data_IF_985639270462
#
_entry.id   IF_985639270462
#
_cell.length_a   1.000
_cell.length_b   1.000
_cell.length_c   1.000
_cell.angle_alpha   90.00
_cell.angle_beta   90.00
_cell.angle_gamma   90.00
#
_symmetry.space_group_name_H-M   'P 1'
#
loop_
_entity.id
_entity.type
_entity.pdbx_description
1 polymer ?
#
# COMPACT_ATOMS: atom_id res chain seq x y z
N UNK A 1 -37.55 77.40 25.59
CA UNK A 1 -38.27 76.02 25.47
C UNK A 1 -36.49 75.45 24.97
N UNK A 2 -36.12 74.05 24.97
CA UNK A 2 -35.44 73.13 24.77
C UNK A 2 -35.98 72.41 23.82
N UNK A 3 -35.57 72.16 22.34
CA UNK A 3 -35.50 70.84 22.15
C UNK A 3 -34.15 70.08 21.60
N UNK A 4 -33.85 68.98 21.83
CA UNK A 4 -32.53 68.14 21.56
C UNK A 4 -33.21 66.69 21.18
N UNK A 5 -32.83 66.62 19.35
CA UNK A 5 -33.05 65.23 18.80
C UNK A 5 -31.82 65.03 17.95
N UNK A 6 -31.65 63.88 17.82
CA UNK A 6 -30.66 62.39 18.70
C UNK A 6 -29.39 61.98 17.56
N UNK A 7 -28.78 61.82 18.06
CA UNK A 7 -27.63 60.99 17.25
C UNK A 7 -27.81 59.35 17.39
N UNK A 8 -27.61 58.95 16.42
CA UNK A 8 -27.90 57.58 16.40
C UNK A 8 -26.47 56.45 16.22
N UNK A 9 -26.18 56.16 17.22
CA UNK A 9 -25.07 55.47 17.34
C UNK A 9 -25.27 54.08 16.77
N UNK A 10 -24.51 54.18 15.61
CA UNK A 10 -24.50 52.73 14.83
C UNK A 10 -23.56 52.09 14.98
N UNK A 11 -23.27 50.74 15.65
CA UNK A 11 -22.78 49.87 16.16
C UNK A 11 -22.30 48.70 15.44
N UNK A 12 -21.40 48.98 15.01
CA UNK A 12 -20.36 48.05 14.38
C UNK A 12 -20.33 46.76 14.72
N UNK A 13 -20.79 45.93 15.00
CA UNK A 13 -20.27 44.41 15.44
C UNK A 13 -19.77 43.69 14.26
N UNK A 14 -18.01 43.59 14.91
CA UNK A 14 -17.51 42.83 14.19
C UNK A 14 -17.77 41.61 14.48
N UNK A 15 -18.20 40.28 13.57
CA UNK A 15 -18.04 38.90 13.67
C UNK A 15 -17.12 38.79 13.42
N UNK A 16 -15.76 37.85 14.83
CA UNK A 16 -14.79 37.30 14.17
C UNK A 16 -15.21 35.93 14.15
N UNK A 17 -15.04 35.35 12.88
CA UNK A 17 -15.17 33.94 12.27
C UNK A 17 -13.66 33.35 12.60
N UNK A 18 -13.79 32.53 13.90
CA UNK A 18 -12.69 31.49 14.12
C UNK A 18 -12.94 30.20 13.02
N UNK A 19 -11.99 30.52 11.81
CA UNK A 19 -11.14 29.71 11.27
C UNK A 19 -10.61 29.05 12.08
N UNK A 20 -11.01 27.71 12.24
CA UNK A 20 -10.18 25.95 12.79
C UNK A 20 -9.88 25.65 11.51
N UNK A 21 -8.51 25.60 11.57
CA UNK A 21 -7.83 25.41 10.38
C UNK A 21 -7.62 24.06 10.78
N UNK A 22 -8.07 22.73 10.25
CA UNK A 22 -7.95 21.47 10.68
C UNK A 22 -6.29 21.33 10.62
N UNK A 23 -5.70 20.95 11.40
CA UNK A 23 -4.34 20.65 11.19
C UNK A 23 -4.43 19.16 11.36
N UNK A 24 -4.00 18.70 9.90
CA UNK A 24 -4.13 17.20 9.64
C UNK A 24 -3.24 16.13 10.64
N UNK A 25 -3.42 15.82 11.33
CA UNK A 25 -3.13 14.77 12.10
C UNK A 25 -2.01 13.76 11.34
N UNK A 26 -0.72 14.15 12.32
CA UNK A 26 0.70 13.45 11.65
C UNK A 26 0.29 11.72 11.97
N UNK A 27 0.56 11.04 10.87
CA UNK A 27 0.61 9.92 10.53
C UNK A 27 0.95 9.18 11.92
N UNK A 28 0.56 8.21 12.76
CA UNK A 28 1.18 7.62 13.47
C UNK A 28 2.54 6.84 13.44
N UNK A 29 3.67 6.78 14.00
CA UNK A 29 4.75 6.22 13.77
C UNK A 29 5.39 4.88 14.12
N UNK A 30 4.02 4.44 14.74
CA UNK A 30 4.69 2.87 15.14
C UNK A 30 4.00 2.33 14.23
N UNK A 31 4.90 0.51 13.77
CA UNK A 31 4.73 -0.42 13.25
C UNK A 31 2.96 -0.52 13.33
N UNK A 32 2.37 -1.35 12.06
CA UNK A 32 1.12 -1.98 12.01
C UNK A 32 0.98 -3.20 12.02
N UNK A 33 -0.07 -3.85 12.71
CA UNK A 33 -0.45 -5.19 13.50
C UNK A 33 -0.19 -6.27 12.34
N UNK A 34 -0.72 -6.04 11.16
CA UNK A 34 -0.89 -7.10 10.13
C UNK A 34 0.44 -7.31 9.88
N UNK A 35 1.73 -6.47 9.69
CA UNK A 35 2.84 -7.35 8.85
C UNK A 35 3.26 -8.12 9.70
N UNK A 36 3.51 -8.23 10.45
CA UNK A 36 4.63 -9.25 11.22
C UNK A 36 3.37 -10.90 11.12
N UNK A 37 2.37 -10.90 11.27
CA UNK A 37 1.31 -12.03 10.83
C UNK A 37 1.65 -12.12 9.40
N UNK A 38 1.07 -11.18 8.58
CA UNK A 38 2.20 -11.30 6.69
C UNK A 38 3.70 -12.24 6.64
N UNK A 39 4.40 -11.21 7.39
CA UNK A 39 5.64 -11.85 7.09
C UNK A 39 5.90 -13.25 7.73
N UNK A 40 5.01 -13.75 9.21
CA UNK A 40 5.27 -15.00 9.35
C UNK A 40 4.34 -16.51 8.83
N UNK A 41 3.53 -15.77 8.00
CA UNK A 41 2.83 -16.66 6.87
C UNK A 41 3.91 -16.99 5.09
N UNK A 42 4.95 -15.67 5.73
CA UNK A 42 5.59 -15.69 4.14
C UNK A 42 6.65 -16.74 4.47
N UNK A 43 7.59 -16.58 5.95
CA UNK A 43 8.30 -17.65 6.33
C UNK A 43 7.92 -19.17 6.32
N UNK A 44 6.74 -19.16 6.93
CA UNK A 44 5.90 -20.49 6.97
C UNK A 44 5.56 -21.38 5.02
N UNK A 45 5.46 -20.38 4.64
CA UNK A 45 5.21 -20.96 2.76
C UNK A 45 6.70 -20.44 2.11
N UNK A 46 7.71 -20.27 3.00
CA UNK A 46 9.15 -20.26 1.82
C UNK A 46 9.60 -21.90 1.75
N UNK A 47 9.68 -22.37 0.53
CA UNK A 47 9.96 -23.68 0.48
C UNK A 47 9.33 -24.44 0.42
N UNK A 48 7.96 -24.43 0.52
CA UNK A 48 6.36 -24.94 0.16
C UNK A 48 6.75 -25.57 -1.07
N UNK A 49 6.61 -26.62 -1.57
CA UNK A 49 6.67 -27.43 -2.87
C UNK A 49 5.59 -27.08 -3.22
N UNK A 50 5.35 -26.80 -4.87
CA UNK A 50 4.32 -26.61 -5.71
C UNK A 50 2.76 -27.49 -5.60
N UNK A 51 3.50 -29.13 -5.65
CA UNK A 51 2.81 -30.13 -4.80
C UNK A 51 1.99 -30.09 -3.88
N UNK A 52 2.02 -29.93 -2.73
CA UNK A 52 1.96 -29.23 -1.29
C UNK A 52 0.53 -28.52 -1.34
N UNK A 53 0.32 -27.94 -2.43
CA UNK A 53 -0.91 -26.77 -2.75
C UNK A 53 -0.89 -25.59 -1.40
N UNK A 54 -0.19 -25.65 -0.87
CA UNK A 54 0.11 -24.59 0.18
C UNK A 54 0.34 -23.34 0.18
N UNK A 55 0.76 -22.59 -1.04
CA UNK A 55 0.91 -21.54 -1.63
C UNK A 55 0.72 -21.47 -3.21
N UNK A 56 -0.85 -20.87 -3.34
CA UNK A 56 -1.84 -20.53 -4.62
C UNK A 56 -2.40 -19.43 -4.99
N UNK A 57 -1.53 -18.59 -5.94
CA UNK A 57 -2.71 -17.32 -6.58
C UNK A 57 -3.71 -18.02 -7.04
N UNK A 58 -4.63 -17.29 -6.30
CA UNK A 58 -6.47 -17.43 -6.62
C UNK A 58 -6.41 -16.87 -8.01
N UNK A 59 -7.70 -17.28 -8.69
CA UNK A 59 -8.00 -17.27 -10.13
C UNK A 59 -9.17 -16.21 -9.50
N UNK A 60 -9.56 -15.33 -10.55
CA UNK A 60 -10.83 -14.71 -10.57
C UNK A 60 -12.04 -14.90 -9.83
N UNK A 61 -12.48 -15.40 -10.22
CA UNK A 61 -13.54 -16.17 -9.20
C UNK A 61 -13.73 -16.85 -8.11
N UNK A 62 -12.14 -17.21 -7.66
CA UNK A 62 -11.86 -17.97 -6.79
C UNK A 62 -11.92 -16.92 -5.65
N UNK A 63 -12.86 -17.60 -4.18
CA UNK A 63 -12.58 -17.37 -2.69
C UNK A 63 -11.42 -17.02 -2.36
N UNK A 64 -10.62 -15.89 -1.45
CA UNK A 64 -9.51 -16.15 -0.90
C UNK A 64 -9.52 -16.82 0.57
N UNK A 65 -8.48 -17.11 0.83
CA UNK A 65 -8.33 -17.83 2.23
C UNK A 65 -6.54 -18.26 2.93
N UNK A 66 -7.07 -17.99 4.03
CA UNK A 66 -5.26 -17.96 4.36
C UNK A 66 -5.68 -18.88 5.79
N UNK A 67 -4.74 -19.74 6.18
CA UNK A 67 -4.72 -20.83 7.27
C UNK A 67 -3.25 -20.26 7.93
N UNK A 68 -3.33 -19.20 9.03
CA UNK A 68 -2.42 -18.47 9.46
C UNK A 68 -1.36 -19.81 10.29
N UNK A 69 -0.59 -19.08 10.35
CA UNK A 69 0.82 -19.65 11.26
C UNK A 69 0.22 -19.99 12.82
N UNK A 70 0.88 -20.77 13.15
CA UNK A 70 0.34 -21.27 15.10
C UNK A 70 -0.75 -21.69 15.22
N UNK A 71 -1.80 -22.82 13.90
CA UNK A 71 -2.38 -23.47 14.57
C UNK A 71 -2.17 -25.10 14.23
N UNK A 72 -2.87 -26.19 14.47
CA UNK A 72 -2.92 -27.34 14.25
C UNK A 72 -2.65 -27.63 12.85
N UNK A 73 -3.10 -26.95 12.02
CA UNK A 73 -3.07 -27.01 10.60
C UNK A 73 -1.45 -26.48 9.80
N UNK A 74 -1.03 -26.77 8.69
CA UNK A 74 -0.10 -26.57 8.44
C UNK A 74 -0.38 -25.05 7.92
N UNK A 75 0.18 -23.95 7.75
CA UNK A 75 -0.13 -22.88 6.75
C UNK A 75 -0.27 -22.97 5.13
N UNK A 76 -1.09 -21.81 4.80
CA UNK A 76 -1.26 -22.09 3.76
C UNK A 76 -2.81 -21.25 2.97
N UNK A 77 -2.31 -20.32 1.86
CA UNK A 77 -2.84 -19.73 1.36
C UNK A 77 -3.23 -19.68 0.29
N UNK A 78 -4.59 -19.15 -0.12
CA UNK A 78 -5.31 -19.01 -1.70
C UNK A 78 -5.59 -17.73 -1.75
N UNK A 79 -4.46 -16.83 -2.59
CA UNK A 79 -4.52 -15.09 -2.51
C UNK A 79 -4.49 -14.68 -3.52
N UNK A 80 -4.79 -13.55 -3.71
CA UNK A 80 -4.72 -12.37 -4.70
C UNK A 80 -3.95 -11.25 -3.73
N UNK A 81 -2.92 -10.50 -4.28
CA UNK A 81 -2.70 -9.10 -3.79
C UNK A 81 -3.94 -8.27 -3.55
N UNK A 82 -4.86 -7.70 -3.39
CA UNK A 82 -5.75 -7.12 -2.49
C UNK A 82 -6.60 -7.91 -1.20
N UNK A 83 -6.93 -9.24 -1.88
CA UNK A 83 -7.27 -9.53 -1.11
C UNK A 83 -6.32 -10.55 0.36
N UNK A 84 -5.24 -10.52 -0.31
CA UNK A 84 -3.90 -10.96 0.73
C UNK A 84 -4.13 -9.73 2.07
N UNK A 85 -4.06 -8.56 1.59
CA UNK A 85 -3.74 -7.21 2.21
C UNK A 85 -5.51 -7.27 3.21
N UNK A 86 -6.88 -7.31 2.37
CA UNK A 86 -7.34 -7.36 3.15
C UNK A 86 -7.57 -8.24 4.31
N UNK A 87 -7.28 -9.93 3.98
CA UNK A 87 -7.27 -11.10 5.10
C UNK A 87 -6.37 -10.74 6.53
N UNK A 88 -5.03 -10.08 5.79
CA UNK A 88 -4.16 -9.47 6.52
C UNK A 88 -4.15 -8.23 7.76
N UNK A 89 -5.01 -7.51 7.07
CA UNK A 89 -6.30 -6.25 8.28
C UNK A 89 -6.65 -6.55 8.63
N UNK A 90 -7.96 -7.72 8.84
CA UNK A 90 -8.49 -8.00 9.03
C UNK A 90 -8.18 -9.41 10.53
N UNK A 91 -7.27 -9.95 10.13
CA UNK A 91 -6.53 -11.06 11.25
C UNK A 91 -6.00 -9.58 11.87
N UNK A 92 -5.25 -9.27 11.64
CA UNK A 92 -4.09 -8.38 12.33
C UNK A 92 -4.87 -6.95 13.36
N UNK A 93 -6.07 -6.76 12.52
CA UNK A 93 -6.58 -5.51 13.27
C UNK A 93 -7.74 -6.33 14.29
N UNK A 94 -8.08 -7.30 14.54
CA UNK A 94 -9.15 -8.00 14.95
C UNK A 94 -10.52 -7.50 14.55
N UNK A 95 -10.11 -7.58 13.15
CA UNK A 95 -11.54 -7.04 12.52
C UNK A 95 -12.94 -7.97 12.07
N UNK A 96 -13.94 -7.93 12.13
CA UNK A 96 -14.93 -8.64 10.93
C UNK A 96 -14.33 -8.81 10.01
N UNK A 97 -14.54 -9.80 9.56
CA UNK A 97 -14.42 -10.20 8.16
C UNK A 97 -15.40 -9.56 6.81
N UNK A 98 -16.68 -9.24 7.78
CA UNK A 98 -17.87 -8.31 6.75
C UNK A 98 -17.35 -6.50 6.55
N UNK A 99 -15.81 -5.87 7.55
CA UNK A 99 -15.91 -4.45 7.73
C UNK A 99 -15.54 -4.01 6.09
N UNK A 100 -15.25 -4.71 5.15
CA UNK A 100 -14.56 -4.15 3.84
C UNK A 100 -15.85 -3.74 3.24
N UNK A 101 -17.32 -4.28 3.32
CA UNK A 101 -18.20 -3.90 2.69
C UNK A 101 -18.58 -2.85 3.21
N UNK A 102 -18.52 -2.30 4.30
CA UNK A 102 -19.11 -0.96 5.42
C UNK A 102 -17.68 -0.05 4.88
N UNK A 103 -16.80 -0.68 4.57
CA UNK A 103 -15.26 0.74 4.71
C UNK A 103 -15.40 0.79 2.95
N UNK A 104 -15.66 -0.08 2.09
CA UNK A 104 -15.00 -0.51 0.76
C UNK A 104 -15.96 -0.88 -0.55
N UNK A 105 -17.18 -1.25 0.26
CA UNK A 105 -18.54 -1.97 -0.40
C UNK A 105 -18.15 -3.02 -1.03
N UNK A 106 -17.27 -4.30 -0.57
CA UNK A 106 -16.77 -5.03 -0.93
C UNK A 106 -15.94 -6.03 0.31
N UNK A 107 -16.29 -7.14 0.43
CA UNK A 107 -15.47 -7.58 1.54
C UNK A 107 -14.51 -8.72 0.52
N UNK A 108 -14.15 -8.34 -0.53
CA UNK A 108 -12.77 -8.64 -1.70
C UNK A 108 -12.88 -7.10 -2.15
N UNK A 109 -12.15 -6.02 -2.06
CA UNK A 109 -12.05 -4.62 -2.34
C UNK A 109 -10.96 -5.12 -3.17
N UNK A 110 -11.12 -4.30 -4.81
CA UNK A 110 -9.86 -4.69 -5.60
C UNK A 110 -8.61 -3.80 -4.73
N UNK A 111 -7.79 -4.10 -5.88
CA UNK A 111 -6.34 -3.05 -5.51
C UNK A 111 -6.14 -1.40 -5.76
N UNK A 112 -7.26 -1.19 -6.83
CA UNK A 112 -7.48 -0.03 -7.16
C UNK A 112 -8.66 0.96 -6.43
N UNK A 113 -9.47 -0.16 -5.48
CA UNK A 113 -10.51 0.38 -4.05
C UNK A 113 -9.11 1.10 -3.29
N UNK A 114 -8.38 0.12 -2.80
CA UNK A 114 -7.14 0.55 -1.99
C UNK A 114 -6.26 1.95 -2.10
N UNK A 115 -6.18 1.98 -3.57
CA UNK A 115 -5.37 2.79 -4.22
C UNK A 115 -6.09 4.01 -3.93
N UNK A 116 -7.21 3.98 -4.19
CA UNK A 116 -8.35 5.05 -4.08
C UNK A 116 -8.07 5.46 -2.38
N UNK A 117 -8.84 4.51 -1.92
CA UNK A 117 -8.38 4.91 -0.11
C UNK A 117 -7.83 5.43 0.38
N UNK A 118 -6.36 5.18 0.02
CA UNK A 118 -4.97 6.24 0.15
C UNK A 118 -4.96 7.46 -0.04
N UNK A 119 -5.08 7.78 -1.75
CA UNK A 119 -5.75 9.22 -2.00
C UNK A 119 -6.23 10.10 -1.40
N UNK A 120 -7.52 9.28 -0.92
CA UNK A 120 -8.76 9.71 -0.26
C UNK A 120 -8.74 10.27 0.92
N UNK A 121 -7.35 9.33 2.12
CA UNK A 121 -7.35 9.19 3.28
C UNK A 121 -8.24 8.43 3.94
N UNK A 122 -9.37 7.39 3.56
CA UNK A 122 -10.13 6.72 3.76
C UNK A 122 -9.56 5.66 4.51
N UNK A 123 -9.61 5.74 6.04
CA UNK A 123 -9.40 4.63 6.44
C UNK A 123 -7.48 3.97 6.64
N UNK A 124 -6.77 5.69 5.90
CA UNK A 124 -5.20 5.17 5.88
C UNK A 124 -4.90 6.95 5.75
N UNK A 125 -3.79 6.66 6.85
CA UNK A 125 -3.09 7.88 6.21
C UNK A 125 -2.30 8.22 4.83
N UNK A 126 -1.89 9.40 3.93
CA UNK A 126 -1.29 9.15 3.02
C UNK A 126 0.01 9.47 3.60
N UNK A 127 1.16 9.01 2.85
CA UNK A 127 2.70 9.16 3.18
C UNK A 127 3.20 9.29 2.00
N UNK A 128 3.61 10.55 2.02
CA UNK A 128 4.13 11.56 0.96
C UNK A 128 5.50 11.02 0.33
N UNK A 129 6.47 10.91 1.34
CA UNK A 129 7.68 10.59 1.18
C UNK A 129 8.86 9.39 1.64
N UNK A 130 9.43 8.93 0.71
CA UNK A 130 10.02 7.62 0.97
C UNK A 130 11.04 7.78 2.57
N UNK A 131 10.84 8.66 3.20
CA UNK A 131 11.35 8.71 4.37
C UNK A 131 10.60 8.67 5.96
N UNK A 132 9.20 9.26 5.17
CA UNK A 132 8.49 8.77 6.04
C UNK A 132 7.59 7.13 6.10
N UNK A 133 8.14 6.30 5.46
CA UNK A 133 7.61 5.12 5.14
C UNK A 133 8.41 4.18 5.91
N UNK A 134 7.41 3.73 6.55
CA UNK A 134 7.69 2.47 8.05
C UNK A 134 7.15 0.90 7.29
N UNK A 135 7.78 -0.11 8.14
CA UNK A 135 7.12 -1.30 8.23
C UNK A 135 5.36 -1.53 8.65
N UNK A 136 5.09 -2.27 7.70
CA UNK A 136 3.46 -1.78 7.81
C UNK A 136 2.53 -0.85 7.15
N UNK A 137 3.33 -0.20 6.20
CA UNK A 137 2.97 0.79 5.06
C UNK A 137 2.61 -0.03 4.10
N UNK A 138 1.32 0.09 3.23
CA UNK A 138 0.84 -0.28 2.26
C UNK A 138 1.42 0.70 0.83
N UNK A 139 2.05 0.07 0.22
CA UNK A 139 2.01 0.41 -1.27
C UNK A 139 1.12 0.06 -2.28
N UNK A 140 0.49 0.94 -2.84
CA UNK A 140 -0.81 0.48 -4.24
C UNK A 140 -0.31 1.56 -5.31
N UNK A 141 -0.72 0.97 -6.30
CA UNK A 141 -0.15 1.21 -7.53
C UNK A 141 -1.38 0.65 -8.11
N UNK A 142 -1.91 2.29 -8.80
CA UNK A 142 -2.91 1.97 -9.86
C UNK A 142 -2.63 2.66 -11.55
N UNK A 143 -2.63 1.69 -12.86
CA UNK A 143 -2.60 2.29 -13.69
C UNK A 143 -3.39 1.75 -15.21
N UNK A 144 -3.05 2.64 -16.21
CA UNK A 144 -4.24 2.27 -17.52
C UNK A 144 -4.13 3.22 -18.17
N UNK A 145 -3.53 3.67 -19.33
CA UNK A 145 -3.91 4.91 -19.87
C UNK A 145 -5.19 4.99 -20.97
N UNK A 146 -5.37 6.02 -21.40
CA UNK A 146 -6.69 6.23 -22.47
C UNK A 146 -7.21 4.99 -22.65
N UNK A 147 -8.29 4.37 -22.48
CA UNK A 147 -8.96 3.36 -23.57
C UNK A 147 -8.17 2.18 -23.01
N UNK A 148 -7.59 1.63 -21.78
CA UNK A 148 -6.95 0.77 -21.92
C UNK A 148 -7.39 0.33 -20.22
N UNK A 149 -7.55 -1.17 -19.96
CA UNK A 149 -7.78 -1.83 -19.07
C UNK A 149 -6.96 -1.30 -17.52
N UNK A 150 -7.44 -1.07 -16.89
CA UNK A 150 -6.66 -0.48 -15.32
C UNK A 150 -6.41 -1.38 -14.29
N UNK A 151 -5.32 -2.02 -14.40
CA UNK A 151 -4.28 -2.31 -13.63
C UNK A 151 -3.69 -2.29 -12.40
N UNK A 152 -3.93 -2.90 -11.14
CA UNK A 152 -2.99 -2.41 -9.87
C UNK A 152 -2.67 -3.50 -9.05
N UNK A 153 -1.53 -3.12 -8.06
CA UNK A 153 -1.24 -3.81 -7.40
C UNK A 153 -1.12 -3.34 -5.99
N UNK A 154 -1.04 -4.29 -4.78
CA UNK A 154 -0.75 -4.11 -3.97
C UNK A 154 0.51 -4.63 -2.73
N UNK A 155 1.01 -4.22 -2.54
CA UNK A 155 1.91 -4.58 -1.51
C UNK A 155 2.29 -4.15 -0.04
N UNK A 156 2.86 -4.56 0.73
CA UNK A 156 3.31 -4.29 2.09
C UNK A 156 4.45 -4.46 2.32
N UNK A 157 5.09 -3.22 3.06
CA UNK A 157 6.05 -2.91 3.26
C UNK A 157 7.01 -3.39 4.45
N UNK A 158 8.10 -4.65 4.85
CA UNK A 158 8.12 -4.92 5.60
C UNK A 158 9.67 -4.52 5.74
N UNK A 159 10.69 -4.01 5.28
CA UNK A 159 11.89 -3.15 5.65
C UNK A 159 11.87 -2.39 4.62
N UNK A 160 12.98 -1.26 5.10
CA UNK A 160 13.08 -0.10 3.90
C UNK A 160 14.40 0.64 4.65
N UNK A 161 15.02 0.83 3.20
CA UNK A 161 16.73 1.25 3.78
C UNK A 161 16.85 2.06 2.40
N UNK A 162 17.85 3.08 2.67
CA UNK A 162 18.41 4.10 1.79
C UNK A 162 19.30 3.43 0.97
N UNK A 163 19.42 3.42 -0.23
CA UNK A 163 20.55 2.17 -0.83
C UNK A 163 21.48 2.69 -1.66
N UNK A 164 21.08 3.77 -2.28
CA UNK A 164 22.34 4.83 -3.04
C UNK A 164 21.22 6.40 -3.35
N UNK A 165 22.36 7.21 -4.28
CA UNK A 165 21.88 7.98 -4.71
C UNK A 165 21.65 7.77 -6.46
N UNK A 166 21.42 8.31 -7.15
CA UNK A 166 21.05 7.68 -8.70
C UNK A 166 21.82 8.88 -9.29
N UNK A 167 22.45 8.08 -10.76
CA UNK A 167 22.95 9.27 -11.75
C UNK A 167 22.46 10.72 -11.61
N UNK A 168 20.79 10.55 -11.58
CA UNK A 168 19.86 11.16 -12.02
C UNK A 168 19.91 12.74 -10.49
N UNK A 169 20.22 12.22 -9.71
CA UNK A 169 20.20 13.03 -8.40
C UNK A 169 19.26 12.89 -7.38
N UNK A 170 18.45 11.32 -7.64
CA UNK A 170 17.65 11.26 -6.92
C UNK A 170 17.72 10.17 -6.10
N UNK A 171 17.14 9.92 -5.02
CA UNK A 171 17.82 9.51 -3.48
C UNK A 171 16.54 8.04 -4.12
N UNK A 172 17.49 6.85 -4.23
CA UNK A 172 17.06 5.54 -4.11
C UNK A 172 17.21 4.89 -2.74
N UNK A 173 15.29 4.34 -2.19
CA UNK A 173 15.54 3.46 -0.91
C UNK A 173 15.38 2.25 -1.54
N UNK A 174 15.66 1.01 -1.10
CA UNK A 174 15.52 -0.65 -1.83
C UNK A 174 14.07 -0.74 0.30
N UNK A 175 13.34 -0.82 -0.83
CA UNK A 175 12.15 -2.19 0.09
C UNK A 175 12.32 -3.69 -0.21
N UNK A 176 11.91 -3.94 1.05
CA UNK A 176 11.30 -5.09 1.32
C UNK A 176 9.95 -5.42 1.37
N UNK A 177 9.15 -5.93 0.46
CA UNK A 177 7.62 -6.00 0.51
C UNK A 177 7.10 -7.50 0.59
N UNK A 178 6.19 -7.25 0.97
CA UNK A 178 4.97 -8.60 1.32
C UNK A 178 4.27 -8.55 0.36
N UNK A 179 3.97 -9.66 -0.32
CA UNK A 179 2.70 -9.45 -1.49
C UNK A 179 1.77 -10.56 -1.85
N UNK A 180 1.02 -11.18 -2.18
CA UNK A 180 0.67 -11.89 -3.16
C UNK A 180 0.28 -11.77 -4.70
N UNK A 181 1.07 -12.39 -5.96
CA UNK A 181 1.50 -11.97 -6.72
C UNK A 181 1.57 -13.41 -7.32
N UNK A 182 1.36 -14.07 -8.93
CA UNK A 182 1.28 -14.54 -9.81
C UNK A 182 2.85 -14.76 -10.40
N UNK A 183 3.94 -13.84 -10.61
CA UNK A 183 5.38 -13.48 -10.54
C UNK A 183 6.01 -12.64 -9.91
N UNK A 184 6.89 -13.66 -9.96
CA UNK A 184 8.14 -12.64 -8.97
C UNK A 184 8.81 -11.75 -8.96
N UNK A 185 8.99 -10.97 -7.99
CA UNK A 185 9.79 -9.78 -8.27
C UNK A 185 11.51 -9.74 -8.44
N UNK A 186 11.77 -10.77 -8.93
CA UNK A 186 13.17 -11.08 -9.00
C UNK A 186 13.67 -11.84 -8.55
N UNK A 187 14.99 -12.63 -7.96
CA UNK A 187 15.81 -13.61 -7.79
C UNK A 187 15.87 -13.73 -5.88
N UNK A 188 15.75 -12.46 -5.81
CA UNK A 188 15.64 -12.51 -4.54
C UNK A 188 14.52 -12.84 -3.78
N UNK A 189 13.27 -12.52 -4.56
CA UNK A 189 11.90 -13.09 -4.06
C UNK A 189 12.02 -14.72 -3.71
N UNK A 190 11.38 -14.59 -2.59
CA UNK A 190 11.12 -16.00 -1.47
C UNK A 190 10.16 -17.08 -2.33
N UNK A 191 9.85 -16.97 -3.69
CA UNK A 191 8.79 -17.71 -4.41
C UNK A 191 10.40 -17.87 -5.74
N UNK A 192 10.96 -17.62 -5.41
CA UNK A 192 11.75 -17.49 -7.00
C UNK A 192 12.79 -19.04 -6.54
N UNK A 193 12.55 -20.05 -8.14
CA UNK A 193 12.80 -21.04 -7.78
C UNK A 193 14.12 -21.18 -9.01
N UNK A 194 14.44 -20.15 -10.09
CA UNK A 194 15.91 -20.61 -10.58
C UNK A 194 15.17 -20.09 -12.08
N UNK A 195 14.25 -20.08 -12.39
CA UNK A 195 13.68 -19.18 -13.94
C UNK A 195 12.00 -18.74 -13.90
N UNK A 196 12.25 -17.40 -14.02
CA UNK A 196 11.11 -16.77 -13.76
C UNK A 196 9.83 -16.41 -14.58
N UNK A 197 10.63 -17.14 -16.14
CA UNK A 197 10.06 -17.17 -17.86
C UNK A 197 9.15 -18.63 -17.74
N UNK A 198 9.36 -19.49 -16.75
CA UNK A 198 8.72 -20.61 -16.78
C UNK A 198 7.73 -20.75 -15.46
N UNK A 199 6.57 -21.77 -15.75
CA UNK A 199 5.59 -21.82 -14.45
C UNK A 199 6.75 -22.97 -13.59
N UNK A 200 7.66 -23.61 -14.02
CA UNK A 200 8.15 -24.42 -12.78
C UNK A 200 9.18 -23.60 -11.98
N UNK A 201 9.76 -22.48 -12.57
CA UNK A 201 10.96 -22.12 -12.40
C UNK A 201 10.75 -20.79 -11.12
N UNK A 202 9.34 -20.63 -10.42
CA UNK A 202 8.51 -20.18 -9.31
C UNK A 202 7.26 -20.40 -8.66
N UNK A 203 7.32 -20.40 -7.50
CA UNK A 203 5.78 -20.15 -6.80
C UNK A 203 5.36 -19.17 -6.64
N UNK A 204 3.98 -19.61 -7.17
CA UNK A 204 3.02 -18.36 -7.19
C UNK A 204 2.04 -17.81 -6.12
N UNK A 205 1.47 -17.17 -5.43
CA UNK A 205 0.78 -16.44 -4.09
C UNK A 205 1.78 -15.86 -3.09
N UNK A 206 1.56 -15.72 -2.01
CA UNK A 206 2.30 -15.20 -1.06
C UNK A 206 3.99 -15.11 -1.01
N UNK A 207 4.39 -14.18 -0.92
CA UNK A 207 6.31 -14.28 -0.33
C UNK A 207 6.84 -13.18 -0.57
N UNK A 208 7.81 -12.24 0.14
CA UNK A 208 8.53 -11.19 -0.65
C UNK A 208 9.44 -11.27 -1.18
N UNK A 209 9.56 -10.05 -1.75
CA UNK A 209 10.71 -9.60 -2.90
C UNK A 209 10.92 -8.42 -2.52
N UNK A 210 11.58 -7.56 -3.65
CA UNK A 210 12.47 -6.25 -3.56
C UNK A 210 11.72 -5.25 -4.51
N UNK A 211 12.04 -4.12 -4.14
CA UNK A 211 10.90 -3.40 -5.30
C UNK A 211 12.08 -1.79 -4.36
N UNK A 212 12.40 -0.91 -5.23
CA UNK A 212 13.21 0.19 -5.52
C UNK A 212 11.92 1.92 -5.51
N UNK A 213 12.24 2.32 -4.56
CA UNK A 213 11.63 3.74 -4.71
C UNK A 213 12.61 5.14 -4.78
N UNK A 214 12.61 5.55 -6.01
CA UNK A 214 13.50 6.60 -6.07
C UNK A 214 12.61 7.80 -6.00
N UNK A 215 13.13 8.53 -4.63
CA UNK A 215 11.98 9.85 -3.98
C UNK A 215 13.33 11.36 -4.58
N UNK A 216 12.84 12.28 -4.90
CA UNK A 216 13.69 13.64 -4.57
C UNK A 216 14.14 13.79 -3.40
N UNK A 217 15.43 14.77 -3.19
CA UNK A 217 16.03 14.28 -2.09
C UNK A 217 15.94 15.27 -1.16
N UNK A 218 15.23 16.56 -1.48
CA UNK A 218 14.95 17.83 -1.15
C UNK A 218 13.55 17.80 -0.39
N UNK A 219 12.85 17.37 -1.39
CA UNK A 219 11.06 17.09 -0.76
C UNK A 219 10.84 15.74 0.20
N UNK A 220 11.71 14.78 -0.14
CA UNK A 220 11.72 13.22 -0.04
C UNK A 220 10.20 12.36 -0.72
N UNK A 221 9.59 12.84 -1.87
CA UNK A 221 8.76 12.65 -2.66
C UNK A 221 8.92 11.45 -3.71
N UNK A 222 8.24 10.69 -3.59
CA UNK A 222 8.47 9.28 -4.49
C UNK A 222 8.41 10.13 -6.02
N UNK A 223 9.27 9.55 -7.06
CA UNK A 223 9.12 9.99 -8.18
C UNK A 223 9.10 9.26 -8.79
N UNK A 224 9.47 7.83 -8.68
CA UNK A 224 9.17 6.87 -9.61
C UNK A 224 9.62 5.41 -8.75
N UNK A 225 9.53 3.71 -8.86
CA UNK A 225 9.90 2.82 -8.56
C UNK A 225 10.35 1.85 -10.03
N UNK A 226 10.98 0.92 -9.25
CA UNK A 226 11.76 -0.23 -9.87
C UNK A 226 11.35 -1.72 -8.80
N UNK A 227 11.48 -2.88 -9.97
CA UNK A 227 11.62 -4.05 -9.41
C UNK A 227 12.48 -4.31 -9.60
N UNK A 228 12.78 -5.35 -8.07
CA UNK A 228 14.13 -5.68 -8.05
C UNK A 228 15.57 -5.52 -7.90
N UNK A 229 16.83 -5.90 -7.49
CA UNK A 229 18.57 -5.70 -7.49
C UNK A 229 19.22 -6.18 -8.64
N UNK A 230 18.41 -6.90 -9.68
CA UNK A 230 18.95 -7.61 -10.34
C UNK A 230 19.90 -6.75 -11.63
N UNK A 231 20.06 -5.45 -11.24
CA UNK A 231 20.45 -5.08 -12.17
C UNK A 231 20.21 -4.45 -13.53
N UNK A 232 20.18 -3.22 -14.57
CA UNK A 232 20.03 -2.57 -15.60
C UNK A 232 19.68 -3.31 -17.26
N UNK A 233 19.21 -4.76 -16.78
CA UNK A 233 18.91 -5.30 -18.02
C UNK A 233 17.30 -5.98 -17.92
N UNK A 234 16.73 -5.80 -16.40
CA UNK A 234 15.44 -6.89 -16.39
C UNK A 234 14.72 -5.80 -15.44
N UNK A 235 14.94 -4.58 -15.34
CA UNK A 235 13.70 -3.75 -14.58
C UNK A 235 13.31 -2.83 -14.96
N UNK A 236 12.04 -2.39 -15.25
CA UNK A 236 11.19 -1.38 -16.18
C UNK A 236 11.34 -0.56 -15.24
N UNK A 237 11.62 0.85 -15.19
CA UNK A 237 11.30 1.67 -14.84
C UNK A 237 9.96 2.31 -15.06
N UNK A 238 9.31 2.77 -13.68
CA UNK A 238 7.95 3.43 -13.92
C UNK A 238 7.83 4.99 -13.11
N UNK A 239 7.83 5.82 -13.98
CA UNK A 239 7.28 7.11 -13.21
C UNK A 239 6.26 7.23 -12.56
N UNK A 240 6.33 7.74 -11.30
CA UNK A 240 5.05 8.19 -10.38
C UNK A 240 4.33 9.42 -11.07
N UNK A 241 3.71 8.54 -12.06
CA UNK A 241 2.94 9.86 -12.89
C UNK A 241 1.15 8.79 -13.32
N UNK A 242 0.43 9.78 -14.09
CA UNK A 242 -0.66 9.17 -14.52
C UNK A 242 -0.19 9.66 -15.96
N UNK A 243 -0.59 8.25 -16.99
CA UNK A 243 -0.99 8.23 -18.21
C UNK A 243 0.84 7.50 -18.84
N UNK A 244 0.94 7.45 -20.35
CA UNK A 244 1.54 6.73 -20.82
C UNK A 244 2.76 6.83 -20.23
N UNK A 245 3.08 5.33 -19.95
CA UNK A 245 4.53 4.67 -19.52
C UNK A 245 4.26 5.14 -17.73
N UNK A 246 3.87 5.89 -17.09
CA UNK A 246 3.18 6.30 -16.18
C UNK A 246 2.46 5.25 -15.17
N UNK A 247 3.46 4.32 -13.85
CA UNK A 247 2.46 3.86 -12.76
C UNK A 247 2.11 4.50 -11.56
N UNK A 248 1.49 5.38 -11.01
CA UNK A 248 1.97 6.16 -9.97
C UNK A 248 1.31 5.33 -8.86
N UNK A 249 2.07 5.18 -8.10
CA UNK A 249 2.42 4.64 -6.42
C UNK A 249 2.01 5.35 -5.25
N UNK A 250 0.88 5.01 -4.41
CA UNK A 250 0.91 6.04 -3.64
C UNK A 250 1.09 4.90 -2.05
N UNK A 251 1.48 5.82 -1.12
CA UNK A 251 1.70 5.00 0.01
C UNK A 251 0.55 5.56 1.20
N UNK A 252 0.00 4.50 2.11
CA UNK A 252 -0.68 4.78 3.13
C UNK A 252 -0.15 3.60 4.01
N UNK A 253 -0.48 4.21 5.64
CA UNK A 253 -0.52 3.87 6.71
C UNK A 253 -1.96 3.72 6.92
N UNK A 254 -2.23 2.15 7.25
CA UNK A 254 -3.70 2.13 7.55
C UNK A 254 -4.21 2.57 8.99
N UNK A 255 -5.37 2.87 8.97
CA UNK A 255 -5.64 3.59 10.57
C UNK A 255 -7.45 3.19 10.52
N UNK A 256 -7.49 2.39 11.37
CA UNK A 256 -9.17 2.17 11.91
C UNK A 256 -10.08 3.04 11.63
N UNK A 257 -9.74 3.89 12.30
CA UNK A 257 -10.31 5.76 13.11
C UNK A 257 -10.06 6.50 12.02
N UNK A 258 -9.15 6.69 10.88
CA UNK A 258 -9.07 7.49 10.38
C UNK A 258 -10.29 8.11 9.19
N UNK A 259 -11.02 9.23 9.19
CA UNK A 259 -12.18 9.20 8.32
C UNK A 259 -11.35 10.40 6.86
N UNK A 260 -12.00 10.02 5.98
CA UNK A 260 -11.82 10.61 4.48
C UNK A 260 -11.78 12.41 4.75
N UNK A 261 -10.76 13.10 4.83
CA UNK A 261 -10.57 14.30 4.56
C UNK A 261 -10.54 15.31 5.61
N UNK A 262 -10.09 14.86 6.77
CA UNK A 262 -9.68 15.58 7.98
C UNK A 262 -8.05 15.47 8.52
#
# INVERSE_FOLDING_TARGET
MKKVSSLSLSSLLSVATLMWSATSAAAPVTPDDHLPLMYDLVLDLWGAEPAEERNIWASPSESCQITWPGGNNPSSARTKGACFLTLGLVRGHGLPPSIGMSWWGSTSPSSTVYYDAIEEENRFYRIDGALETLPGDILAVKYGGDGQTVQSYLMVVSQIEFFTTTPTGLDRYILEIVDSTRTVHGMQDTRWQGDPSTINGHVQGVGAGLIFLDADPVTGEVVAHTWSNQGSMASSYYPNHSGPGGRPIVIGRFARNKLPGY
#
